data_IF_267659132241
#
_entry.id   IF_267659132241
#
_cell.length_a   1.000
_cell.length_b   1.000
_cell.length_c   1.000
_cell.angle_alpha   90.00
_cell.angle_beta   90.00
_cell.angle_gamma   90.00
#
_symmetry.space_group_name_H-M   'P 1'
#
loop_
_entity.id
_entity.type
_entity.pdbx_description
1 polymer ?
#
# COMPACT_ATOMS: atom_id res chain seq x y z
N UNK A 1 14.91 -13.49 12.89
CA UNK A 1 13.64 -14.33 12.40
C UNK A 1 13.53 -13.40 11.16
N UNK A 2 13.37 -13.43 10.17
CA UNK A 2 13.24 -12.92 8.91
C UNK A 2 11.74 -13.36 8.14
N UNK A 3 10.55 -12.66 8.47
CA UNK A 3 9.19 -12.79 8.16
C UNK A 3 8.70 -12.10 7.43
N UNK A 4 8.84 -13.83 5.79
CA UNK A 4 8.35 -12.66 4.29
C UNK A 4 7.41 -12.35 4.32
N UNK A 5 6.24 -11.55 5.39
CA UNK A 5 5.02 -11.20 4.75
C UNK A 5 5.30 -9.76 5.41
N UNK A 6 5.88 -9.49 6.72
CA UNK A 6 6.63 -8.37 6.82
C UNK A 6 7.36 -7.89 5.93
N UNK A 7 8.56 -8.04 4.91
CA UNK A 7 8.98 -7.65 4.09
C UNK A 7 8.29 -7.40 2.96
N UNK A 8 7.76 -8.58 2.72
CA UNK A 8 6.57 -8.41 1.24
C UNK A 8 5.66 -6.96 1.09
N UNK A 9 4.97 -7.03 2.63
CA UNK A 9 4.19 -5.91 3.31
C UNK A 9 4.91 -4.84 3.36
N UNK A 10 5.73 -4.39 3.75
CA UNK A 10 6.87 -2.95 3.74
C UNK A 10 6.95 -2.44 1.90
N UNK A 11 7.18 -3.91 1.43
CA UNK A 11 7.42 -3.66 0.02
C UNK A 11 6.29 -3.20 -1.04
N UNK A 12 5.14 -3.92 -0.48
CA UNK A 12 3.65 -3.47 -1.20
C UNK A 12 3.43 -1.84 -0.98
N UNK A 13 3.63 -1.66 0.44
CA UNK A 13 3.30 -0.05 0.89
C UNK A 13 4.16 0.99 0.01
N UNK A 14 5.91 0.69 0.14
CA UNK A 14 6.76 1.24 -0.94
C UNK A 14 6.42 1.69 -2.57
N UNK A 15 5.65 0.49 -2.74
CA UNK A 15 5.29 0.28 -4.37
C UNK A 15 3.92 0.88 -4.76
N UNK A 16 3.37 0.88 -3.64
CA UNK A 16 2.11 1.59 -3.87
C UNK A 16 2.00 2.80 -3.42
N UNK A 17 2.69 3.32 -2.75
CA UNK A 17 3.00 4.81 -2.60
C UNK A 17 3.29 5.56 -3.52
N UNK A 18 4.22 4.78 -4.13
CA UNK A 18 5.00 5.28 -5.41
C UNK A 18 4.14 5.69 -6.64
N UNK A 19 3.74 4.48 -6.84
CA UNK A 19 2.10 5.00 -7.91
C UNK A 19 1.28 6.00 -7.65
N UNK A 20 0.78 6.31 -6.33
CA UNK A 20 -0.17 7.03 -5.96
C UNK A 20 0.74 8.33 -6.04
N UNK A 21 1.87 8.79 -5.41
CA UNK A 21 3.11 9.84 -5.96
C UNK A 21 2.48 9.94 -7.68
N UNK A 22 3.16 9.18 -8.24
CA UNK A 22 2.66 9.40 -9.99
C UNK A 22 1.02 9.92 -10.20
N UNK A 23 0.25 9.08 -9.67
CA UNK A 23 -1.35 9.41 -10.01
C UNK A 23 -1.60 10.91 -9.59
N UNK A 24 -1.14 11.23 -8.49
CA UNK A 24 -1.43 13.03 -7.38
C UNK A 24 -1.21 13.22 -8.77
N UNK A 25 0.30 13.33 -8.61
CA UNK A 25 0.89 14.62 -9.98
C UNK A 25 0.18 14.59 -11.30
N UNK A 26 -0.07 13.59 -12.03
CA UNK A 26 -1.16 13.65 -13.35
C UNK A 26 -2.10 14.07 -13.05
N UNK A 27 -2.76 14.04 -11.89
CA UNK A 27 -4.39 14.50 -11.79
C UNK A 27 -4.00 16.00 -11.19
N UNK A 28 -2.86 16.34 -10.87
CA UNK A 28 -2.28 18.15 -10.30
C UNK A 28 -2.20 18.74 -11.62
N UNK A 29 -1.35 18.09 -12.87
CA UNK A 29 -0.53 18.70 -13.71
C UNK A 29 -1.92 19.12 -14.53
N UNK A 30 -2.95 18.94 -14.15
CA UNK A 30 -4.36 19.41 -15.41
C UNK A 30 -4.26 18.40 -16.58
N UNK A 31 -4.64 17.71 -16.28
CA UNK A 31 -5.19 16.52 -17.87
C UNK A 31 -6.24 17.65 -18.44
N UNK A 32 -6.12 18.01 -19.89
CA UNK A 32 -7.68 18.74 -20.71
C UNK A 32 -8.59 18.01 -20.82
N UNK A 33 -8.47 16.27 -21.04
CA UNK A 33 -9.16 15.64 -20.81
C UNK A 33 -9.98 14.86 -19.55
N UNK A 34 -10.89 14.93 -19.40
CA UNK A 34 -11.80 14.82 -18.30
C UNK A 34 -11.80 12.96 -18.02
N UNK A 35 -11.53 12.25 -18.89
CA UNK A 35 -11.41 11.02 -18.94
C UNK A 35 -10.45 10.28 -18.83
N UNK A 36 -9.25 11.16 -18.60
CA UNK A 36 -7.62 10.95 -18.56
C UNK A 36 -7.29 11.18 -16.41
N UNK A 37 -8.49 12.47 -16.18
CA UNK A 37 -8.50 12.58 -14.30
C UNK A 37 -9.07 11.53 -14.42
N UNK A 38 -10.65 11.11 -14.51
CA UNK A 38 -11.38 9.65 -14.28
C UNK A 38 -10.45 8.68 -14.47
N UNK A 39 -9.46 8.65 -15.03
CA UNK A 39 -8.44 7.02 -14.89
C UNK A 39 -7.77 7.63 -13.76
N UNK A 40 -6.83 8.33 -13.67
CA UNK A 40 -5.13 8.77 -12.45
C UNK A 40 -6.25 8.70 -11.31
N UNK A 41 -7.70 9.11 -11.08
CA UNK A 41 -8.45 9.04 -9.90
C UNK A 41 -9.12 7.55 -9.38
N UNK A 42 -9.08 6.45 -10.53
CA UNK A 42 -9.02 5.27 -10.12
C UNK A 42 -8.38 4.89 -9.82
N UNK A 43 -7.06 5.08 -10.64
CA UNK A 43 -5.43 3.94 -10.18
C UNK A 43 -4.58 4.79 -9.15
N UNK A 44 -5.65 6.11 -8.48
CA UNK A 44 -4.57 6.64 -7.41
C UNK A 44 -5.71 6.00 -6.18
N UNK A 45 -6.96 5.64 -5.84
CA UNK A 45 -8.07 4.99 -5.12
C UNK A 45 -7.52 3.10 -4.94
N UNK A 46 -6.70 2.77 -6.54
CA UNK A 46 -6.06 1.44 -6.77
C UNK A 46 -5.17 1.54 -5.39
N UNK A 47 -4.20 2.40 -5.55
CA UNK A 47 -3.03 2.46 -5.04
C UNK A 47 -3.24 2.69 -3.67
N UNK A 48 -4.08 3.68 -2.96
CA UNK A 48 -4.73 3.68 -1.77
C UNK A 48 -5.10 2.19 -1.86
N UNK A 49 -5.88 1.21 -1.90
CA UNK A 49 -6.52 -0.12 -1.28
C UNK A 49 -5.40 -0.86 -1.17
N UNK A 50 -3.86 -0.79 -2.01
CA UNK A 50 -3.20 -1.75 -2.19
C UNK A 50 -2.25 -1.26 -1.13
N UNK A 51 -2.36 -0.05 -0.33
CA UNK A 51 -1.54 0.44 0.44
C UNK A 51 -1.87 0.01 1.64
N UNK A 52 -3.29 0.08 2.07
CA UNK A 52 -4.13 -0.72 2.97
C UNK A 52 -4.34 -1.98 3.03
N UNK A 53 -4.33 -2.80 2.31
CA UNK A 53 -3.94 -4.16 1.78
C UNK A 53 -2.47 -5.02 2.60
N UNK A 54 -1.42 -3.90 2.24
CA UNK A 54 -0.04 -4.26 2.68
C UNK A 54 0.58 -3.57 4.23
N UNK A 55 -0.47 -2.86 4.78
CA UNK A 55 -0.56 -2.48 6.18
C UNK A 55 -1.23 -3.81 6.69
N UNK A 56 -2.45 -3.90 6.44
CA UNK A 56 -2.71 -5.29 6.75
C UNK A 56 -1.96 -6.46 7.30
N UNK A 57 -1.32 -6.72 6.14
CA UNK A 57 -0.71 -7.72 6.28
C UNK A 57 0.73 -7.43 6.98
N UNK A 58 1.15 -6.69 7.36
CA UNK A 58 2.20 -6.16 8.15
C UNK A 58 1.32 -6.41 9.35
N UNK A 59 0.34 -5.50 9.61
CA UNK A 59 0.09 -5.74 11.33
C UNK A 59 -0.66 -7.43 11.37
N UNK A 60 -0.92 -8.05 10.82
CA UNK A 60 -0.90 -9.71 10.55
C UNK A 60 0.11 -10.40 11.29
N UNK A 61 1.67 -10.06 10.16
CA UNK A 61 2.71 -10.14 10.72
C UNK A 61 3.19 -10.11 12.56
N UNK A 62 2.65 -8.93 12.87
CA UNK A 62 3.20 -8.08 14.18
C UNK A 62 1.93 -9.27 15.46
N UNK A 63 1.11 -9.01 14.73
CA UNK A 63 0.09 -9.87 16.00
C UNK A 63 0.75 -11.40 16.23
N UNK A 64 0.59 -11.71 14.93
CA UNK A 64 1.49 -13.36 14.83
C UNK A 64 2.90 -13.56 15.50
N UNK A 65 3.99 -12.62 15.90
CA UNK A 65 4.97 -12.16 16.40
C UNK A 65 4.83 -11.95 17.85
N UNK A 66 3.80 -11.01 18.21
CA UNK A 66 3.13 -11.21 19.67
C UNK A 66 2.76 -12.01 20.30
N UNK A 67 1.73 -12.69 19.60
CA UNK A 67 1.01 -14.10 19.77
C UNK A 67 2.61 -15.18 20.11
N UNK A 68 3.43 -15.82 18.86
CA UNK A 68 4.26 -16.39 19.37
C UNK A 68 5.21 -16.22 20.86
N UNK A 69 5.29 -14.47 21.26
CA UNK A 69 6.10 -14.10 22.38
C UNK A 69 5.36 -14.61 23.81
N UNK A 70 3.60 -14.05 23.29
CA UNK A 70 2.88 -14.33 24.65
C UNK A 70 3.08 -16.05 25.16
N UNK A 71 2.95 -16.94 24.22
CA UNK A 71 3.12 -18.05 24.21
C UNK A 71 3.98 -18.59 24.71
N UNK A 72 5.44 -18.13 24.90
CA UNK A 72 6.51 -18.32 25.18
C UNK A 72 6.89 -17.63 26.88
N UNK A 73 6.45 -16.97 27.05
CA UNK A 73 6.57 -16.05 28.39
C UNK A 73 5.77 -16.61 29.57
#
# INVERSE_FOLDING_TARGET
MNIPALQTGIAGINTALDGMRRNATEIASNTTNPADTARALVDLRTHQHQVEASAKVVKAADEMLGSLLDERA
#
